data_IF_212021061082
#
_entry.id   IF_212021061082
#
_cell.length_a   1.000
_cell.length_b   1.000
_cell.length_c   1.000
_cell.angle_alpha   90.00
_cell.angle_beta   90.00
_cell.angle_gamma   90.00
#
_symmetry.space_group_name_H-M   'P 1'
#
loop_
_entity.id
_entity.type
_entity.pdbx_description
1 polymer ?
#
# COMPACT_ATOMS: atom_id res chain seq x y z
N UNK A 1 20.17 15.44 32.58
CA UNK A 1 20.56 14.45 31.26
C UNK A 1 20.78 12.98 31.84
N UNK A 2 20.30 12.39 31.30
CA UNK A 2 20.51 10.58 31.72
C UNK A 2 21.46 9.84 31.34
N UNK A 3 22.07 9.06 31.80
CA UNK A 3 23.78 8.47 31.73
C UNK A 3 23.60 6.86 31.45
N UNK A 4 23.53 6.59 30.31
CA UNK A 4 23.13 4.89 30.26
C UNK A 4 25.07 4.55 30.15
N UNK A 5 24.41 3.12 30.60
CA UNK A 5 26.17 2.76 30.36
C UNK A 5 25.85 0.92 30.06
N UNK A 6 26.82 0.59 29.39
CA UNK A 6 26.65 -0.67 28.45
C UNK A 6 25.83 -1.18 28.28
N UNK A 7 24.94 -0.10 27.06
CA UNK A 7 23.52 -0.46 25.93
C UNK A 7 23.76 -0.58 24.65
N UNK A 8 22.48 -0.65 24.30
CA UNK A 8 22.94 -1.02 22.92
C UNK A 8 21.71 0.27 22.29
N UNK A 9 21.83 1.08 21.25
CA UNK A 9 20.77 2.02 20.47
C UNK A 9 20.46 1.39 19.31
N UNK A 10 19.26 1.40 19.03
CA UNK A 10 18.48 0.66 18.08
C UNK A 10 17.67 1.65 17.13
N UNK A 11 18.60 2.15 15.81
CA UNK A 11 17.85 2.92 14.53
C UNK A 11 17.51 2.28 13.55
N UNK A 12 16.20 3.03 13.09
CA UNK A 12 15.93 2.44 11.86
C UNK A 12 16.35 3.73 10.88
N UNK A 13 17.18 2.93 9.58
CA UNK A 13 18.21 3.56 8.53
C UNK A 13 16.82 3.93 7.32
N UNK A 14 17.24 5.15 7.28
CA UNK A 14 15.86 5.70 6.33
C UNK A 14 16.74 5.61 5.02
N UNK A 15 17.95 5.05 4.34
CA UNK A 15 18.31 5.16 2.84
C UNK A 15 17.83 3.60 2.70
N UNK A 16 17.15 2.81 3.90
CA UNK A 16 16.81 1.43 2.99
C UNK A 16 15.83 1.10 3.43
N UNK A 17 14.85 0.33 2.67
CA UNK A 17 13.18 0.17 3.23
C UNK A 17 13.67 -1.17 4.19
N UNK A 18 13.59 -1.00 5.50
CA UNK A 18 13.54 -2.44 6.26
C UNK A 18 15.44 -2.17 6.91
N UNK A 19 16.03 -1.22 6.80
CA UNK A 19 17.48 -0.96 7.07
C UNK A 19 17.00 -0.93 8.55
N UNK A 20 18.29 -1.63 9.80
CA UNK A 20 18.31 -1.77 11.04
C UNK A 20 19.68 -1.31 11.24
N UNK A 21 20.05 -0.55 12.32
CA UNK A 21 21.53 -0.38 12.56
C UNK A 21 21.16 -0.73 14.18
N UNK A 22 22.11 -1.56 14.69
CA UNK A 22 22.59 -1.49 16.43
C UNK A 22 23.83 -1.14 16.61
N UNK A 23 23.38 -0.06 17.05
CA UNK A 23 24.81 0.85 17.75
C UNK A 23 25.23 0.40 19.40
N UNK A 24 26.24 0.19 19.57
CA UNK A 24 26.69 -0.51 20.84
C UNK A 24 27.30 0.67 21.20
N UNK A 25 26.87 0.97 22.92
CA UNK A 25 27.72 2.08 23.43
C UNK A 25 27.83 1.63 25.04
N UNK A 26 29.27 2.04 25.92
CA UNK A 26 29.92 1.65 26.88
C UNK A 26 29.08 2.92 27.85
N UNK A 27 28.98 3.88 27.22
CA UNK A 27 28.37 5.56 28.13
C UNK A 27 27.92 6.21 26.95
N UNK A 28 26.57 6.31 27.22
CA UNK A 28 25.92 7.79 26.35
C UNK A 28 24.90 8.52 27.00
N UNK A 29 25.59 9.79 26.67
CA UNK A 29 24.61 10.67 27.98
C UNK A 29 23.21 10.93 26.90
N UNK A 30 22.24 11.28 27.60
CA UNK A 30 21.40 12.00 27.05
C UNK A 30 20.47 13.36 27.64
N UNK A 31 20.44 14.24 26.99
CA UNK A 31 20.27 15.22 26.89
C UNK A 31 18.99 15.41 27.24
N UNK A 32 18.09 15.14 28.48
CA UNK A 32 16.59 15.59 28.24
C UNK A 32 16.53 16.71 28.64
N UNK A 33 15.93 17.46 27.87
CA UNK A 33 15.38 19.07 28.36
C UNK A 33 13.89 18.75 28.66
N UNK A 34 13.14 19.75 28.99
CA UNK A 34 12.15 19.82 29.76
C UNK A 34 11.53 18.44 30.46
N UNK A 35 12.13 18.05 31.52
CA UNK A 35 11.70 17.08 32.21
C UNK A 35 10.49 17.60 33.52
N UNK A 36 9.65 18.21 32.86
CA UNK A 36 8.62 18.67 34.26
C UNK A 36 8.07 17.03 34.44
N UNK A 37 7.93 16.98 35.62
CA UNK A 37 6.99 15.69 36.13
C UNK A 37 5.47 15.53 35.73
N UNK A 38 5.44 15.95 34.67
CA UNK A 38 4.35 15.50 33.82
C UNK A 38 4.30 14.48 32.61
N UNK A 39 4.35 13.49 32.62
CA UNK A 39 4.27 12.21 31.64
C UNK A 39 3.53 12.91 30.36
N UNK A 40 4.23 13.39 29.82
CA UNK A 40 3.99 14.12 27.96
C UNK A 40 4.09 12.33 27.11
N UNK A 41 3.03 11.89 27.43
CA UNK A 41 2.64 10.57 26.28
C UNK A 41 2.45 10.93 25.30
N UNK A 42 3.87 11.03 24.47
CA UNK A 42 3.90 11.18 22.91
C UNK A 42 3.02 10.44 22.00
N UNK A 43 1.67 10.49 22.25
CA UNK A 43 1.31 9.61 21.34
C UNK A 43 1.55 10.02 19.39
N UNK A 44 2.78 9.02 18.98
CA UNK A 44 3.14 9.64 17.76
C UNK A 44 4.62 9.70 17.43
N UNK A 45 5.21 9.43 18.03
CA UNK A 45 6.60 9.86 17.76
C UNK A 45 7.61 8.66 17.06
N UNK A 46 7.14 8.18 16.19
CA UNK A 46 8.17 7.46 15.29
C UNK A 46 7.21 6.78 13.93
N UNK A 47 8.27 6.42 13.02
CA UNK A 47 8.13 6.06 11.35
C UNK A 47 7.58 4.70 11.91
N UNK A 48 5.74 4.14 12.21
CA UNK A 48 5.42 3.15 12.48
C UNK A 48 5.04 2.26 11.07
N UNK A 49 5.34 1.13 11.21
CA UNK A 49 4.80 0.43 9.80
C UNK A 49 4.03 0.20 9.43
N UNK A 50 3.34 0.99 8.18
CA UNK A 50 1.78 0.82 7.64
C UNK A 50 0.99 -0.30 8.75
N UNK A 51 1.42 -1.27 9.29
CA UNK A 51 0.50 -2.31 9.00
C UNK A 51 0.40 -2.20 10.70
N UNK A 52 1.43 -1.66 11.54
CA UNK A 52 1.01 -1.17 12.86
C UNK A 52 -0.03 -0.03 12.83
N UNK A 53 -0.25 0.94 12.22
CA UNK A 53 -0.96 2.29 11.65
C UNK A 53 -2.63 1.71 11.71
N UNK A 54 -2.98 2.20 13.10
CA UNK A 54 -4.49 2.17 13.05
C UNK A 54 -5.24 2.73 11.83
N UNK A 55 -6.23 2.54 12.00
CA UNK A 55 -7.51 3.24 10.74
C UNK A 55 -7.58 4.66 10.77
N UNK A 56 -7.73 5.72 12.24
CA UNK A 56 -7.68 7.06 11.97
C UNK A 56 -6.50 7.84 11.67
N UNK A 57 -5.17 6.87 12.14
CA UNK A 57 -3.40 7.13 11.93
C UNK A 57 -3.46 7.17 10.55
N UNK A 58 -4.31 6.26 9.79
CA UNK A 58 -3.75 5.75 8.12
C UNK A 58 -4.53 6.74 7.32
N UNK A 59 -5.74 7.46 7.51
CA UNK A 59 -6.47 8.60 7.49
C UNK A 59 -5.89 9.93 7.37
N UNK A 60 -5.43 9.90 8.72
CA UNK A 60 -4.92 11.41 8.47
C UNK A 60 -3.39 11.43 8.01
N UNK A 61 -2.62 10.32 8.09
CA UNK A 61 -1.49 10.13 7.08
C UNK A 61 -2.01 10.34 5.36
N UNK A 62 -3.11 9.90 5.68
CA UNK A 62 -3.35 9.80 3.98
C UNK A 62 -3.85 11.14 3.37
N UNK A 63 -4.43 11.97 4.65
CA UNK A 63 -4.96 13.52 4.23
C UNK A 63 -3.95 14.16 4.20
N UNK A 64 -2.99 14.04 5.25
CA UNK A 64 -1.90 15.18 5.35
C UNK A 64 -0.33 15.09 4.14
N UNK A 65 -0.65 13.76 3.55
CA UNK A 65 0.20 13.64 2.74
C UNK A 65 -0.70 13.94 1.15
N UNK A 66 -1.80 14.02 1.11
CA UNK A 66 -2.86 14.14 -0.17
C UNK A 66 -2.72 15.91 -0.23
N UNK A 67 -2.75 16.42 0.96
CA UNK A 67 -2.41 17.59 1.16
C UNK A 67 -0.79 18.92 0.77
N UNK A 68 -0.23 18.11 1.59
CA UNK A 68 1.20 18.23 0.62
C UNK A 68 1.41 17.97 -0.99
N UNK A 69 0.66 16.94 -1.31
CA UNK A 69 1.00 16.72 -2.84
C UNK A 69 0.12 17.78 -3.53
N UNK A 70 -0.90 18.24 -3.39
CA UNK A 70 -1.53 19.50 -3.46
C UNK A 70 -0.82 20.73 -3.36
N UNK A 71 -0.45 20.87 -2.06
CA UNK A 71 0.46 22.00 -1.91
C UNK A 71 1.89 22.21 -3.32
N UNK A 72 2.58 21.09 -3.99
CA UNK A 72 3.66 20.81 -4.19
C UNK A 72 3.40 20.80 -5.73
N UNK A 73 1.87 20.57 -6.10
CA UNK A 73 1.48 20.56 -7.69
C UNK A 73 1.39 21.93 -8.15
N UNK A 74 0.71 23.00 -6.78
CA UNK A 74 0.27 24.18 -7.00
C UNK A 74 1.32 24.71 -6.55
N UNK A 75 2.38 24.70 -6.07
CA UNK A 75 3.93 25.44 -6.56
C UNK A 75 4.86 25.20 -7.67
N UNK A 76 4.54 24.15 -8.21
CA UNK A 76 5.20 23.37 -9.32
C UNK A 76 4.68 24.30 -10.31
N UNK A 77 3.18 24.96 -10.26
CA UNK A 77 2.42 25.50 -11.16
C UNK A 77 3.07 26.98 -10.84
N UNK A 78 2.78 27.32 -9.97
CA UNK A 78 3.43 28.90 -10.00
C UNK A 78 4.48 29.08 -10.47
N UNK A 79 5.63 28.46 -10.32
CA UNK A 79 6.83 28.38 -10.37
C UNK A 79 7.29 28.46 -11.97
N UNK A 80 6.24 27.50 -12.57
CA UNK A 80 6.30 26.59 -14.26
C UNK A 80 6.25 28.04 -14.71
N UNK A 81 5.30 29.19 -14.35
CA UNK A 81 4.54 30.21 -15.14
C UNK A 81 5.35 31.57 -14.79
N UNK A 82 6.28 31.73 -13.83
CA UNK A 82 7.21 32.50 -13.50
C UNK A 82 8.51 32.25 -14.51
N UNK A 83 8.54 30.86 -14.62
CA UNK A 83 10.07 30.70 -15.38
C UNK A 83 9.87 30.95 -16.93
N UNK A 84 8.14 30.74 -17.69
CA UNK A 84 7.98 31.30 -19.16
C UNK A 84 7.54 32.34 -19.04
N UNK A 85 7.18 33.36 -18.11
CA UNK A 85 7.34 34.98 -18.31
C UNK A 85 8.80 35.40 -17.83
N UNK A 86 9.41 34.84 -17.55
CA UNK A 86 11.02 35.25 -17.38
C UNK A 86 12.01 34.86 -18.69
N UNK A 87 11.24 33.45 -19.31
CA UNK A 87 11.39 33.17 -20.86
C UNK A 87 10.95 33.72 -21.35
N UNK A 88 9.76 34.35 -21.55
CA UNK A 88 9.28 34.82 -22.68
C UNK A 88 9.62 37.03 -22.36
N UNK A 89 10.52 36.77 -21.57
CA UNK A 89 11.22 38.60 -21.38
C UNK A 89 10.13 39.34 -20.98
N UNK A 90 9.07 38.79 -20.33
CA UNK A 90 7.65 39.46 -19.71
C UNK A 90 7.94 39.58 -18.08
N UNK A 91 8.40 41.14 -17.88
CA UNK A 91 8.32 41.59 -16.01
C UNK A 91 7.76 40.39 -15.49
N UNK A 92 8.64 40.04 -14.73
CA UNK A 92 8.62 38.65 -13.27
C UNK A 92 7.94 39.82 -12.13
N UNK A 93 6.99 39.21 -11.26
CA UNK A 93 6.59 40.00 -10.44
C UNK A 93 7.76 39.58 -9.19
N UNK A 94 8.21 40.68 -8.89
CA UNK A 94 9.50 41.17 -7.57
C UNK A 94 9.32 40.22 -6.71
N UNK A 95 8.02 39.69 -6.31
CA UNK A 95 7.98 38.99 -5.24
C UNK A 95 8.61 37.34 -5.35
N UNK A 96 8.90 37.04 -6.15
CA UNK A 96 9.41 35.74 -5.95
C UNK A 96 11.05 35.63 -5.78
N UNK A 97 11.65 34.13 -5.56
CA UNK A 97 12.74 33.90 -5.15
C UNK A 97 13.35 33.89 -6.30
N UNK A 98 12.75 33.87 -7.36
CA UNK A 98 13.23 33.50 -8.97
C UNK A 98 13.18 35.06 -9.62
N UNK A 99 12.25 35.91 -8.79
CA UNK A 99 12.42 37.39 -9.45
C UNK A 99 13.64 37.80 -9.24
N UNK A 100 14.29 37.68 -7.63
CA UNK A 100 14.75 38.24 -7.45
C UNK A 100 16.73 37.66 -7.25
N UNK A 101 16.07 35.94 -7.73
CA UNK A 101 17.37 35.84 -8.86
C UNK A 101 17.64 36.29 -9.82
N UNK A 102 16.34 36.29 -11.16
CA UNK A 102 16.74 37.09 -12.15
C UNK A 102 17.33 38.40 -12.12
N UNK A 103 16.64 39.15 -11.29
CA UNK A 103 16.54 40.43 -11.39
C UNK A 103 18.42 40.74 -11.01
N UNK A 104 19.17 40.44 -10.07
CA UNK A 104 20.38 40.37 -9.70
C UNK A 104 21.44 39.65 -10.99
N UNK A 105 20.84 39.32 -11.52
CA UNK A 105 21.38 38.93 -12.77
C UNK A 105 21.19 39.20 -13.70
N UNK A 106 20.20 39.90 -14.77
CA UNK A 106 20.01 41.60 -15.00
C UNK A 106 20.47 42.09 -14.85
N UNK A 107 21.05 42.92 -13.64
CA UNK A 107 22.06 43.54 -13.23
C UNK A 107 23.52 43.17 -13.59
N UNK A 108 23.81 42.16 -13.20
CA UNK A 108 24.90 41.42 -13.82
C UNK A 108 25.12 41.16 -15.43
N UNK A 109 24.27 41.47 -15.97
CA UNK A 109 24.90 41.10 -17.47
C UNK A 109 24.13 42.30 -18.29
N UNK A 110 24.13 43.69 -17.36
CA UNK A 110 23.77 45.20 -18.08
C UNK A 110 24.22 45.54 -19.44
N UNK A 111 25.25 44.88 -19.90
CA UNK A 111 26.75 45.37 -21.06
C UNK A 111 26.79 44.18 -21.97
N UNK A 112 26.06 43.26 -22.31
CA UNK A 112 25.93 42.32 -23.16
C UNK A 112 24.77 41.73 -23.92
N UNK A 113 23.90 42.51 -24.35
CA UNK A 113 22.67 41.91 -25.18
C UNK A 113 23.35 41.81 -26.56
N UNK A 114 22.84 40.27 -26.93
CA UNK A 114 21.59 40.73 -28.08
C UNK A 114 21.56 39.71 -29.02
N UNK A 115 22.77 38.11 -29.18
CA UNK A 115 22.89 37.79 -30.14
C UNK A 115 23.66 36.51 -30.19
N UNK A 116 23.86 34.85 -28.87
CA UNK A 116 24.09 34.25 -28.59
C UNK A 116 23.28 33.31 -28.35
N UNK A 117 23.05 32.16 -28.94
CA UNK A 117 22.52 30.75 -28.84
C UNK A 117 21.83 30.37 -27.54
N UNK A 118 20.83 29.61 -27.68
CA UNK A 118 21.14 28.68 -26.28
C UNK A 118 21.96 28.27 -25.44
N UNK A 119 22.58 28.75 -25.29
CA UNK A 119 24.20 28.39 -24.78
C UNK A 119 23.25 27.66 -23.33
N UNK A 120 23.42 26.55 -23.07
CA UNK A 120 23.10 25.82 -21.73
C UNK A 120 23.89 26.83 -20.58
N UNK A 121 22.94 27.56 -20.30
CA UNK A 121 22.87 28.43 -19.05
C UNK A 121 23.32 27.49 -17.64
N UNK A 122 24.04 27.88 -16.53
CA UNK A 122 23.80 27.13 -15.03
C UNK A 122 22.44 27.84 -14.65
N UNK A 123 22.09 28.69 -15.03
CA UNK A 123 20.18 28.75 -14.95
C UNK A 123 19.53 27.80 -15.40
N UNK A 124 19.85 27.39 -16.60
CA UNK A 124 18.78 26.52 -17.50
C UNK A 124 18.68 24.69 -16.49
N UNK A 125 20.28 24.68 -16.08
CA UNK A 125 20.26 23.63 -15.41
C UNK A 125 19.77 23.63 -13.81
N UNK A 126 19.63 24.44 -13.46
CA UNK A 126 18.91 24.33 -12.23
C UNK A 126 17.32 24.83 -12.17
N UNK A 127 17.14 25.19 -13.38
CA UNK A 127 15.61 25.02 -13.12
C UNK A 127 15.39 23.56 -13.41
N UNK A 128 15.88 22.77 -14.58
CA UNK A 128 15.37 21.75 -14.80
C UNK A 128 15.85 20.33 -13.87
N UNK A 129 16.70 20.92 -13.13
CA UNK A 129 16.79 19.82 -11.45
C UNK A 129 16.09 20.07 -11.12
N UNK A 130 15.76 21.33 -10.37
CA UNK A 130 14.80 21.82 -9.41
C UNK A 130 13.11 21.46 -10.21
N UNK A 131 12.98 21.44 -11.24
CA UNK A 131 11.70 20.30 -11.81
C UNK A 131 12.09 18.72 -12.06
N UNK A 132 13.03 18.47 -12.46
CA UNK A 132 12.52 16.72 -11.86
C UNK A 132 12.97 16.75 -10.74
N UNK A 133 13.34 17.18 -9.74
CA UNK A 133 13.44 16.81 -7.61
C UNK A 133 12.19 17.23 -7.49
N UNK A 134 11.35 18.30 -8.12
CA UNK A 134 9.76 18.24 -7.64
C UNK A 134 9.25 17.13 -8.13
N UNK A 135 8.98 16.80 -9.21
CA UNK A 135 8.26 15.56 -10.03
C UNK A 135 8.21 14.38 -9.17
N UNK A 136 9.63 14.34 -9.00
CA UNK A 136 10.10 13.02 -8.16
C UNK A 136 9.33 13.12 -6.55
N UNK A 137 9.73 14.33 -6.06
CA UNK A 137 9.30 14.15 -4.87
C UNK A 137 7.63 14.40 -4.86
N UNK A 138 6.86 15.08 -5.94
CA UNK A 138 5.47 14.56 -6.20
C UNK A 138 5.21 12.87 -6.52
N UNK A 139 5.64 12.37 -7.26
CA UNK A 139 5.48 10.95 -7.84
C UNK A 139 5.74 10.02 -6.51
N UNK A 140 6.98 10.37 -5.10
CA UNK A 140 6.70 9.55 -4.55
C UNK A 140 5.90 9.84 -3.08
N UNK A 141 5.47 11.26 -2.90
CA UNK A 141 4.47 11.13 -2.23
C UNK A 141 2.67 10.71 -2.69
N UNK A 142 3.00 10.60 -3.82
CA UNK A 142 1.60 9.84 -4.35
C UNK A 142 1.53 8.84 -4.51
N UNK A 143 2.50 7.73 -4.27
CA UNK A 143 3.13 6.53 -3.75
C UNK A 143 2.86 6.31 -2.40
N UNK A 144 3.18 6.96 -1.24
CA UNK A 144 2.84 7.17 -0.57
C UNK A 144 0.98 7.18 0.11
N UNK A 145 0.29 8.05 -0.20
CA UNK A 145 -1.10 8.68 -0.65
C UNK A 145 -1.44 7.11 -0.67
N UNK A 146 -0.98 6.40 -2.06
CA UNK A 146 -1.73 5.35 -2.59
C UNK A 146 -1.07 4.25 -1.83
N UNK A 147 -0.45 3.87 -1.27
CA UNK A 147 -0.21 3.07 -0.24
C UNK A 147 -1.30 3.11 1.17
N UNK A 148 -1.01 3.93 1.32
CA UNK A 148 -2.37 4.12 2.91
C UNK A 148 -3.34 3.95 2.56
N UNK A 149 -4.17 4.22 1.24
CA UNK A 149 -5.15 3.91 0.61
C UNK A 149 -5.41 2.53 0.43
N UNK A 150 -4.30 1.93 -0.16
CA UNK A 150 -4.39 0.32 -0.33
C UNK A 150 -4.55 -0.71 1.07
N UNK A 151 -4.22 0.08 2.37
CA UNK A 151 -3.91 -0.43 3.18
C UNK A 151 -5.38 -0.23 4.54
N UNK A 152 -6.00 1.01 4.22
CA UNK A 152 -7.48 0.69 4.32
C UNK A 152 -7.88 -0.30 3.79
N UNK A 153 -8.32 -0.05 2.58
CA UNK A 153 -8.70 -1.52 1.93
C UNK A 153 -8.85 -2.88 2.16
N UNK A 154 -7.69 -2.97 2.12
CA UNK A 154 -7.39 -4.39 2.84
C UNK A 154 -7.43 -4.50 4.28
N UNK A 155 -7.50 -3.52 5.34
CA UNK A 155 -7.75 -3.89 6.38
C UNK A 155 -9.55 -4.33 6.34
N UNK A 156 -10.16 -3.45 5.74
CA UNK A 156 -11.90 -3.20 5.47
C UNK A 156 -12.53 -4.95 5.01
N UNK A 157 -11.57 -5.37 3.75
CA UNK A 157 -11.62 -6.06 2.96
C UNK A 157 -11.65 -7.36 4.15
N UNK A 158 -10.46 -7.88 4.66
CA UNK A 158 -10.16 -8.85 5.53
C UNK A 158 -11.76 -9.13 6.28
N UNK A 159 -11.76 -7.85 7.25
CA UNK A 159 -13.17 -7.97 7.94
C UNK A 159 -14.30 -8.23 6.99
N UNK A 160 -14.50 -7.51 6.10
CA UNK A 160 -15.94 -8.30 5.06
C UNK A 160 -15.15 -10.15 4.93
N UNK A 161 -14.73 -10.34 4.99
CA UNK A 161 -14.24 -11.67 4.36
C UNK A 161 -14.70 -12.53 5.38
N UNK A 162 -13.97 -12.23 6.89
CA UNK A 162 -14.92 -13.06 7.76
C UNK A 162 -16.77 -13.21 7.68
N UNK A 163 -17.32 -12.37 6.86
CA UNK A 163 -19.09 -12.16 7.17
C UNK A 163 -18.81 -13.40 5.94
N UNK A 164 -18.14 -13.40 4.87
CA UNK A 164 -18.17 -14.02 3.50
C UNK A 164 -17.54 -15.23 3.94
N UNK A 165 -16.85 -15.85 4.46
CA UNK A 165 -17.00 -17.28 4.62
C UNK A 165 -17.88 -17.56 5.84
N UNK A 166 -18.62 -16.76 6.65
CA UNK A 166 -19.72 -17.09 7.86
C UNK A 166 -20.73 -17.10 6.50
N UNK A 167 -20.85 -16.82 4.97
CA UNK A 167 -22.04 -16.86 4.49
C UNK A 167 -21.73 -18.35 3.59
N UNK A 168 -20.55 -18.88 3.38
CA UNK A 168 -20.49 -20.27 2.35
C UNK A 168 -20.31 -21.66 3.97
N UNK A 169 -19.94 -21.34 4.92
CA UNK A 169 -19.70 -22.47 5.81
C UNK A 169 -20.89 -22.72 6.34
N UNK A 170 -21.97 -22.63 6.39
CA UNK A 170 -23.53 -23.31 6.11
C UNK A 170 -23.76 -24.13 5.52
N UNK A 171 -23.70 -23.74 3.88
CA UNK A 171 -23.57 -24.38 2.61
C UNK A 171 -23.15 -25.77 2.57
N UNK A 172 -21.92 -25.18 2.82
CA UNK A 172 -21.16 -26.13 2.90
C UNK A 172 -20.83 -26.92 3.74
N UNK A 173 -21.35 -26.89 5.05
CA UNK A 173 -21.98 -28.26 6.17
C UNK A 173 -23.06 -29.09 6.03
N UNK A 174 -23.99 -28.28 5.44
CA UNK A 174 -25.22 -29.21 5.37
C UNK A 174 -25.10 -29.90 3.94
N UNK A 175 -24.19 -29.65 3.21
CA UNK A 175 -23.94 -30.47 1.94
C UNK A 175 -23.23 -31.34 1.84
N UNK A 176 -22.47 -31.80 2.70
CA UNK A 176 -21.65 -33.17 2.77
C UNK A 176 -21.76 -33.77 4.65
N UNK A 177 -23.16 -34.20 4.82
CA UNK A 177 -23.82 -34.42 6.04
C UNK A 177 -22.91 -35.79 6.65
N UNK A 178 -22.26 -36.85 5.71
CA UNK A 178 -21.46 -38.14 6.20
C UNK A 178 -20.23 -37.95 5.96
N UNK A 179 -19.45 -36.98 5.55
CA UNK A 179 -17.77 -36.85 5.45
C UNK A 179 -17.41 -36.53 6.93
N UNK A 180 -18.00 -36.53 8.14
CA UNK A 180 -17.31 -36.20 9.23
C UNK A 180 -17.11 -35.19 9.39
N UNK A 181 -16.49 -34.41 10.36
CA UNK A 181 -16.41 -33.11 10.83
C UNK A 181 -15.60 -32.62 10.38
N UNK A 182 -13.98 -33.81 10.37
CA UNK A 182 -12.74 -33.64 9.87
C UNK A 182 -12.74 -32.86 8.24
N UNK A 183 -13.84 -32.99 6.89
CA UNK A 183 -13.70 -33.26 5.90
C UNK A 183 -14.40 -31.15 5.73
N UNK A 184 -15.19 -31.25 6.17
CA UNK A 184 -15.35 -30.03 6.71
C UNK A 184 -14.59 -28.85 7.04
N UNK A 185 -13.90 -29.07 7.75
CA UNK A 185 -12.86 -28.39 7.68
C UNK A 185 -11.22 -28.34 7.46
N UNK A 186 -11.27 -29.48 6.40
CA UNK A 186 -10.72 -29.46 5.77
C UNK A 186 -10.68 -28.64 4.88
N UNK A 187 -11.59 -28.93 3.83
CA UNK A 187 -12.59 -28.02 2.37
C UNK A 187 -12.94 -26.76 2.93
N UNK A 188 -12.91 -26.19 4.29
CA UNK A 188 -13.04 -25.03 4.30
C UNK A 188 -11.42 -24.15 4.36
N UNK A 189 -10.45 -25.01 5.09
CA UNK A 189 -9.28 -24.35 4.59
C UNK A 189 -8.54 -24.24 3.38
N UNK A 190 -8.85 -25.01 2.90
CA UNK A 190 -8.86 -24.95 1.01
C UNK A 190 -8.76 -23.78 0.56
N UNK A 191 -10.44 -23.85 1.11
CA UNK A 191 -11.30 -22.41 0.74
C UNK A 191 -10.76 -21.25 1.08
N UNK A 192 -10.06 -20.90 2.69
CA UNK A 192 -9.53 -20.27 2.99
C UNK A 192 -8.03 -19.90 2.64
N UNK A 193 -7.18 -21.10 2.26
CA UNK A 193 -6.01 -20.51 1.28
C UNK A 193 -6.10 -20.14 0.23
N UNK A 194 -7.11 -20.49 -1.02
CA UNK A 194 -7.31 -19.81 -2.32
C UNK A 194 -7.82 -18.61 -1.72
N UNK A 195 -8.15 -17.81 -0.95
CA UNK A 195 -8.48 -16.76 -0.99
C UNK A 195 -7.47 -16.31 -0.04
N UNK A 196 -6.59 -17.01 0.35
CA UNK A 196 -5.37 -16.22 0.89
C UNK A 196 -4.21 -15.10 0.23
N UNK A 197 -4.20 -16.70 -0.64
CA UNK A 197 -3.42 -16.70 -1.99
C UNK A 197 -3.71 -15.61 -2.95
N UNK A 198 -4.71 -15.24 -3.11
CA UNK A 198 -5.75 -14.64 -4.18
C UNK A 198 -5.28 -13.19 -3.52
N UNK A 199 -5.37 -12.99 -2.04
CA UNK A 199 -5.20 -11.84 -1.59
C UNK A 199 -3.82 -11.28 -1.25
N UNK A 200 -2.82 -12.17 -1.48
CA UNK A 200 -1.10 -12.18 -1.79
C UNK A 200 -0.86 -11.77 -3.20
N UNK A 201 -1.86 -12.38 -4.15
CA UNK A 201 -1.87 -11.82 -5.33
C UNK A 201 -1.97 -10.21 -5.89
N UNK A 202 -3.57 -10.62 -5.61
CA UNK A 202 -4.19 -9.01 -5.53
C UNK A 202 -2.72 -7.71 -5.14
N UNK A 203 -2.36 -7.98 -3.31
CA UNK A 203 -1.81 -6.64 -3.16
C UNK A 203 -0.01 -6.36 -4.19
N UNK A 204 0.57 -8.00 -4.52
CA UNK A 204 1.81 -7.66 -5.67
C UNK A 204 1.00 -7.01 -7.27
N UNK A 205 -0.56 -7.52 -7.22
CA UNK A 205 -0.85 -6.63 -8.81
C UNK A 205 -1.12 -5.32 -8.17
N UNK A 206 -1.17 -4.93 -7.29
CA UNK A 206 -1.87 -3.10 -6.48
C UNK A 206 -0.29 -2.49 -6.73
N UNK A 207 0.46 -3.19 -5.74
CA UNK A 207 2.21 -2.90 -5.54
C UNK A 207 2.60 -2.52 -7.17
N UNK A 208 2.22 -2.81 -7.99
CA UNK A 208 3.22 -3.23 -9.63
C UNK A 208 2.10 -1.78 -9.90
N UNK A 209 1.41 -0.97 -9.66
CA UNK A 209 0.29 -0.02 -10.13
C UNK A 209 -0.53 -0.50 -11.62
N UNK A 210 -0.61 -1.82 -11.47
CA UNK A 210 -1.79 -2.20 -12.55
C UNK A 210 -3.09 -2.44 -12.43
N UNK A 211 -3.52 -2.27 -11.29
CA UNK A 211 -4.45 -2.50 -10.87
C UNK A 211 -5.13 -1.42 -9.42
N UNK A 212 -6.60 -0.85 -9.45
CA UNK A 212 -6.15 0.02 -8.86
C UNK A 212 -6.85 -0.91 -7.04
N UNK A 213 -6.11 -0.12 -6.42
CA UNK A 213 -6.09 -0.85 -5.13
C UNK A 213 -7.50 -1.35 -4.38
N UNK A 214 -8.19 -0.65 -4.80
CA UNK A 214 -9.50 -1.11 -4.37
C UNK A 214 -10.41 -2.11 -5.59
N UNK A 215 -10.00 -2.30 -6.71
CA UNK A 215 -10.52 -3.43 -7.42
C UNK A 215 -10.30 -4.54 -6.78
N UNK A 216 -8.61 -4.86 -6.63
CA UNK A 216 -7.44 -5.53 -6.26
C UNK A 216 -8.16 -6.32 -4.85
N UNK A 217 -8.07 -5.44 -3.82
CA UNK A 217 -8.44 -5.86 -2.58
C UNK A 217 -9.88 -6.72 -2.25
N UNK A 218 -11.02 -5.99 -3.08
CA UNK A 218 -12.15 -6.23 -2.97
C UNK A 218 -12.93 -7.39 -4.15
N UNK A 219 -12.23 -7.56 -5.00
CA UNK A 219 -12.28 -8.81 -5.90
C UNK A 219 -12.35 -10.19 -5.20
N UNK A 220 -11.78 -10.67 -4.49
CA UNK A 220 -11.70 -11.77 -3.89
C UNK A 220 -12.90 -11.95 -2.99
N UNK A 221 -13.35 -10.68 -2.16
CA UNK A 221 -14.77 -10.85 -1.70
C UNK A 221 -16.20 -11.12 -2.38
N UNK A 222 -15.97 -10.32 -3.45
CA UNK A 222 -17.01 -10.13 -4.40
C UNK A 222 -17.41 -11.49 -5.10
N UNK A 223 -16.33 -12.46 -5.25
CA UNK A 223 -16.19 -13.52 -5.52
C UNK A 223 -16.56 -14.72 -4.83
N UNK A 224 -16.04 -15.21 -3.64
CA UNK A 224 -16.23 -15.62 -2.55
C UNK A 224 -17.89 -14.97 -2.00
N UNK A 225 -18.13 -14.10 -1.84
CA UNK A 225 -19.53 -13.60 -1.84
C UNK A 225 -20.63 -14.13 -2.99
N UNK A 226 -20.51 -14.23 -3.91
CA UNK A 226 -21.18 -14.47 -4.78
C UNK A 226 -21.21 -15.87 -5.31
N UNK A 227 -20.54 -16.38 -4.92
CA UNK A 227 -20.27 -17.88 -4.50
C UNK A 227 -21.29 -18.31 -3.63
N UNK A 228 -20.86 -17.30 -2.17
CA UNK A 228 -21.92 -17.50 -1.05
C UNK A 228 -23.37 -17.96 -1.37
N UNK A 229 -23.93 -16.97 -2.22
CA UNK A 229 -24.98 -16.26 -2.21
C UNK A 229 -25.54 -17.80 -2.94
N UNK A 230 -24.65 -17.89 -4.33
CA UNK A 230 -25.35 -18.86 -5.25
C UNK A 230 -25.52 -20.57 -4.51
N UNK A 231 -24.88 -20.70 -3.42
CA UNK A 231 -24.63 -21.89 -2.69
C UNK A 231 -25.77 -21.89 -1.89
N UNK A 232 -25.98 -20.62 -0.83
CA UNK A 232 -27.57 -20.60 -0.62
C UNK A 232 -28.88 -20.58 -1.20
N UNK A 233 -28.64 -20.15 -2.28
CA UNK A 233 -29.68 -20.05 -3.07
C UNK A 233 -29.97 -21.39 -3.62
N UNK A 234 -29.04 -22.50 -4.04
CA UNK A 234 -29.61 -23.63 -4.58
C UNK A 234 -29.93 -24.44 -3.19
N UNK A 235 -29.01 -24.25 -2.15
CA UNK A 235 -29.77 -25.18 -1.01
C UNK A 235 -31.47 -25.44 -0.59
N UNK A 236 -31.63 -23.60 -0.89
CA UNK A 236 -33.43 -23.18 -0.92
C UNK A 236 -33.90 -23.75 -1.66
N UNK A 237 -33.44 -24.03 -3.05
CA UNK A 237 -34.24 -24.85 -4.19
C UNK A 237 -34.09 -26.78 -3.97
N UNK A 238 -33.36 -26.58 -3.19
CA UNK A 238 -33.39 -28.46 -3.41
C UNK A 238 -33.73 -29.13 -2.28
N UNK A 239 -34.56 -28.50 -1.11
CA UNK A 239 -35.87 -29.02 0.05
C UNK A 239 -36.47 -30.06 -0.51
N UNK A 240 -36.22 -30.57 -1.89
CA UNK A 240 -37.41 -31.88 -2.67
C UNK A 240 -36.84 -32.99 -3.82
N UNK A 241 -35.46 -33.19 -4.07
CA UNK A 241 -35.05 -34.41 -4.58
C UNK A 241 -33.90 -34.80 -4.53
N UNK A 242 -33.46 -35.75 -4.22
CA UNK A 242 -32.18 -36.53 -4.31
C UNK A 242 -31.18 -36.48 -3.10
N UNK A 243 -31.24 -37.48 -2.17
CA UNK A 243 -30.36 -37.94 -1.47
C UNK A 243 -29.07 -39.10 -1.68
N UNK A 244 -29.44 -39.33 -2.73
CA UNK A 244 -28.91 -40.86 -3.42
C UNK A 244 -27.99 -40.47 -4.66
N UNK A 245 -28.16 -38.83 -5.17
CA UNK A 245 -27.08 -39.74 -6.55
C UNK A 245 -25.77 -39.42 -7.27
N UNK A 246 -25.30 -38.17 -6.27
CA UNK A 246 -23.97 -37.57 -5.92
C UNK A 246 -23.05 -38.79 -5.09
N UNK A 247 -23.26 -39.43 -4.06
CA UNK A 247 -22.48 -40.54 -3.47
C UNK A 247 -21.65 -41.09 -4.14
N UNK A 248 -22.73 -41.86 -5.41
CA UNK A 248 -22.47 -42.88 -6.42
C UNK A 248 -21.49 -43.07 -7.06
N UNK A 249 -21.28 -41.33 -7.31
CA UNK A 249 -20.46 -40.32 -8.62
C UNK A 249 -19.09 -40.33 -8.10
N UNK A 250 -18.64 -39.89 -6.85
CA UNK A 250 -17.38 -39.74 -6.53
C UNK A 250 -17.21 -41.49 -6.18
N UNK A 251 -17.80 -42.06 -5.11
CA UNK A 251 -17.07 -43.75 -5.00
C UNK A 251 -16.68 -44.46 -6.63
N UNK A 252 -17.84 -44.19 -7.65
CA UNK A 252 -17.74 -44.84 -8.43
C UNK A 252 -16.65 -44.27 -9.26
N UNK A 253 -15.87 -43.08 -8.95
CA UNK A 253 -14.62 -42.45 -9.68
C UNK A 253 -13.27 -43.06 -8.84
N UNK A 254 -13.06 -43.17 -7.44
CA UNK A 254 -12.38 -43.61 -7.03
C UNK A 254 -12.27 -45.11 -6.63
N UNK A 255 -13.09 -46.01 -6.95
CA UNK A 255 -13.20 -47.37 -7.20
C UNK A 255 -12.48 -47.99 -7.60
N UNK A 256 -12.31 -47.18 -9.50
CA UNK A 256 -12.00 -47.99 -10.79
C UNK A 256 -10.33 -47.66 -10.09
N UNK A 257 -9.95 -46.45 -9.29
CA UNK A 257 -8.25 -46.42 -9.48
C UNK A 257 -7.78 -47.47 -8.91
N UNK A 258 -8.46 -48.67 -7.95
CA UNK A 258 -7.76 -49.38 -7.39
C UNK A 258 -7.87 -50.78 -7.62
N UNK A 259 -8.65 -50.81 -8.66
CA UNK A 259 -9.03 -52.60 -9.20
C UNK A 259 -8.27 -52.55 -10.43
N UNK A 260 -7.23 -51.91 -10.47
CA UNK A 260 -6.25 -51.80 -12.14
C UNK A 260 -4.81 -51.89 -11.61
N UNK A 261 -4.49 -52.42 -10.62
CA UNK A 261 -2.79 -52.98 -10.13
C UNK A 261 -3.23 -53.85 -9.35
N UNK A 262 -3.99 -55.02 -9.47
CA UNK A 262 -3.92 -56.74 -9.05
C UNK A 262 -4.10 -57.80 -10.22
N UNK A 263 -3.77 -57.08 -11.41
CA UNK A 263 -3.70 -58.44 -12.76
C UNK A 263 -2.37 -58.20 -13.49
N UNK A 264 -1.59 -58.39 -13.30
CA UNK A 264 -0.30 -59.35 -13.54
C UNK A 264 0.61 -60.38 -12.91
N UNK A 265 0.21 -61.15 -13.12
CA UNK A 265 1.04 -62.48 -12.40
C UNK A 265 1.03 -63.70 -12.83
N UNK A 266 1.60 -63.92 -14.17
CA UNK A 266 1.63 -65.25 -14.78
C UNK A 266 2.42 -66.14 -13.92
#
# INVERSE_FOLDING_TARGET
YLTLYNGAVHEVQNDRVGGFQRLYFDKQVVPLREVGNELERRLGGGDRSDREMGFKMLFDNADERQAQLDTILRESRSQGEQALRVALNLEAEADSAVASESAQIRDMLGGSLRGRYIQRDPMTRQIVAGARARSARGAALQQSVNRFRVEIHKKLAIAIACLVFVLIGPPLALRFPSSGVGFVVVASGVIFFIYYVGLLGGEALADRRVASPAITMWLGNVIFFSLGVALLRRMGHTSGTSRTSIGDAITGFFGRSLARTGKEGP
#
